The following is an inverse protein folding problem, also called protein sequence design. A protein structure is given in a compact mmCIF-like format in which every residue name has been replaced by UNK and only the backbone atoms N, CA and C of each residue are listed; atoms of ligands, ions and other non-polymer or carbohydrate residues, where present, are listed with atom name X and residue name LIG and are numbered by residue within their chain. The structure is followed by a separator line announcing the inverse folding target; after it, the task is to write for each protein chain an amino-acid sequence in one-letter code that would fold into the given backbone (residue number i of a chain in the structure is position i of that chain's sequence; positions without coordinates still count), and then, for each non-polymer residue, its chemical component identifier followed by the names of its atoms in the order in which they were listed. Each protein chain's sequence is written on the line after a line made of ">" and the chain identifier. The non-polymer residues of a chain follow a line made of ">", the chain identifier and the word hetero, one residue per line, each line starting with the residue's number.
data_IF_192305715235
#
_entry.id   IF_192305715235
#
_cell.length_a   1.000
_cell.length_b   1.000
_cell.length_c   1.000
_cell.angle_alpha   90.00
_cell.angle_beta   90.00
_cell.angle_gamma   90.00
#
_symmetry.space_group_name_H-M   'P 1'
#
loop_
_entity.id
_entity.type
_entity.pdbx_description
1 polymer ?
#
# COMPACT_ATOMS: atom_id res chain seq x y z
N UNK A 1 7.49 12.44 -11.95
CA UNK A 1 6.56 13.59 -12.21
C UNK A 1 5.26 13.43 -11.25
N UNK A 2 4.89 14.48 -10.98
CA UNK A 2 3.88 14.44 -9.55
C UNK A 2 2.60 14.70 -10.33
N UNK A 3 1.74 13.58 -10.77
CA UNK A 3 0.20 13.52 -11.13
C UNK A 3 -0.81 13.89 -9.90
N UNK A 4 -0.92 15.95 -9.65
CA UNK A 4 -1.68 15.97 -9.07
C UNK A 4 -3.67 15.85 -9.80
N UNK A 5 -3.75 15.02 -9.24
CA UNK A 5 -5.62 14.53 -9.34
C UNK A 5 -6.64 14.94 -8.52
N UNK A 6 -7.00 15.92 -8.90
CA UNK A 6 -7.74 16.84 -8.60
C UNK A 6 -9.30 15.96 -8.53
N UNK A 7 -9.19 15.28 -7.15
CA UNK A 7 -10.53 14.31 -6.46
C UNK A 7 -11.90 15.40 -6.66
N UNK A 8 -12.82 15.10 -7.63
CA UNK A 8 -14.16 15.42 -7.53
C UNK A 8 -14.32 13.65 -6.96
N UNK A 9 -15.36 13.49 -6.03
CA UNK A 9 -15.28 12.36 -5.48
C UNK A 9 -16.21 11.80 -6.76
N UNK A 10 -15.09 10.82 -7.13
CA UNK A 10 -16.29 9.47 -8.10
C UNK A 10 -16.80 8.94 -7.03
N UNK A 11 -18.11 8.67 -6.39
CA UNK A 11 -19.40 8.28 -6.08
C UNK A 11 -19.79 7.17 -7.06
N UNK A 12 -18.80 6.03 -7.25
CA UNK A 12 -19.42 4.48 -8.02
C UNK A 12 -21.16 4.49 -6.61
N UNK A 13 -21.61 4.54 -7.19
CA UNK A 13 -23.07 4.33 -6.85
C UNK A 13 -23.59 4.37 -4.93
N UNK A 14 -24.44 5.24 -5.11
CA UNK A 14 -25.27 5.17 -4.15
C UNK A 14 -25.03 5.31 -2.65
N UNK A 15 -23.95 5.21 -2.02
CA UNK A 15 -22.99 5.15 -0.79
C UNK A 15 -23.03 6.92 -0.42
N UNK A 16 -23.97 7.12 0.41
CA UNK A 16 -24.24 8.17 0.90
C UNK A 16 -22.76 8.63 2.08
N UNK A 17 -22.38 9.94 2.03
CA UNK A 17 -20.87 10.40 2.89
C UNK A 17 -21.03 9.51 4.42
N UNK A 18 -20.10 8.90 4.06
CA UNK A 18 -20.39 7.70 5.48
C UNK A 18 -19.66 8.65 6.45
N UNK A 19 -19.39 9.72 6.54
CA UNK A 19 -18.38 11.00 6.69
C UNK A 19 -16.89 10.66 7.31
N UNK A 20 -15.77 11.15 7.14
CA UNK A 20 -14.92 11.15 7.44
C UNK A 20 -14.18 10.91 9.07
N UNK A 21 -13.27 9.78 9.47
CA UNK A 21 -13.16 8.54 10.44
C UNK A 21 -12.00 8.37 10.19
N UNK A 22 -10.64 8.83 11.15
CA UNK A 22 -9.67 8.24 11.59
C UNK A 22 -9.75 6.85 12.11
N UNK A 23 -10.60 6.07 12.29
CA UNK A 23 -10.69 4.73 12.86
C UNK A 23 -9.63 4.99 15.10
N UNK A 24 -9.79 3.42 15.53
CA UNK A 24 -9.73 3.27 16.66
C UNK A 24 -8.08 3.91 16.98
N UNK A 25 -7.03 3.67 15.99
CA UNK A 25 -5.85 3.85 16.05
C UNK A 25 -5.03 4.96 16.90
N UNK A 26 -5.79 5.91 15.76
CA UNK A 26 -5.29 7.57 16.91
C UNK A 26 -5.43 7.50 18.58
N UNK A 27 -6.99 7.80 18.76
CA UNK A 27 -7.62 7.09 20.19
C UNK A 27 -6.51 6.02 20.96
N UNK A 28 -6.24 4.82 20.64
CA UNK A 28 -5.50 3.77 21.28
C UNK A 28 -3.83 4.36 21.51
N UNK A 29 -3.56 5.19 20.38
CA UNK A 29 -2.13 5.73 20.56
C UNK A 29 -2.15 6.18 21.48
N UNK A 30 -2.71 7.49 21.69
CA UNK A 30 -2.76 8.65 23.03
C UNK A 30 -3.59 8.20 24.27
N UNK A 31 -3.98 6.87 24.34
CA UNK A 31 -3.69 6.17 25.78
C UNK A 31 -2.60 5.60 26.20
N UNK A 32 -2.30 5.26 25.41
CA UNK A 32 -0.45 4.72 26.19
C UNK A 32 0.38 5.34 25.85
N UNK A 33 0.11 6.72 25.88
CA UNK A 33 1.07 7.88 25.68
C UNK A 33 1.39 8.06 27.40
N UNK A 34 2.38 8.56 28.08
CA UNK A 34 3.02 9.33 29.31
C UNK A 34 1.52 10.56 29.36
N UNK A 35 1.45 10.67 30.68
CA UNK A 35 0.47 11.90 30.75
C UNK A 35 1.50 13.23 31.11
N UNK A 36 0.60 14.41 30.15
CA UNK A 36 1.08 15.22 29.77
C UNK A 36 0.46 16.13 29.38
N UNK A 37 0.85 17.56 28.80
CA UNK A 37 0.08 18.43 28.40
C UNK A 37 -0.02 18.22 26.25
N UNK A 38 0.82 17.21 26.43
CA UNK A 38 0.80 16.94 24.55
C UNK A 38 -0.60 15.91 24.57
N UNK A 39 -0.75 14.93 25.93
CA UNK A 39 -1.42 13.95 25.88
C UNK A 39 -3.12 14.53 25.99
N UNK A 40 -3.16 15.39 26.40
CA UNK A 40 -4.30 16.25 27.00
C UNK A 40 -4.99 17.09 25.62
N UNK A 41 -3.34 17.32 25.19
CA UNK A 41 -3.95 18.39 23.65
C UNK A 41 -4.53 17.40 22.94
N UNK A 42 -3.93 16.31 22.63
CA UNK A 42 -4.45 15.45 21.58
C UNK A 42 -5.58 14.94 22.08
N UNK A 43 -6.11 14.35 23.29
CA UNK A 43 -7.31 13.58 23.71
C UNK A 43 -8.39 14.72 23.24
N UNK A 44 -8.34 16.08 23.53
CA UNK A 44 -9.20 16.96 23.14
C UNK A 44 -9.24 17.18 21.66
N UNK A 45 -8.63 16.63 20.79
CA UNK A 45 -8.72 16.18 19.22
C UNK A 45 -9.49 15.38 19.07
N UNK A 46 -9.69 14.19 19.47
CA UNK A 46 -10.48 12.89 19.45
C UNK A 46 -12.06 13.31 19.61
N UNK A 47 -12.48 14.24 20.46
CA UNK A 47 -13.81 14.91 20.54
C UNK A 47 -14.47 15.94 18.79
N UNK A 48 -13.46 16.51 18.55
CA UNK A 48 -13.55 17.39 17.00
C UNK A 48 -14.04 16.41 16.09
N UNK A 49 -15.14 16.88 15.30
CA UNK A 49 -15.58 16.23 13.94
C UNK A 49 -14.17 16.49 12.90
N UNK A 50 -14.01 14.94 12.09
CA UNK A 50 -12.94 15.11 11.48
C UNK A 50 -13.10 15.89 10.35
N UNK A 51 -12.18 16.55 10.05
CA UNK A 51 -12.47 17.38 8.23
C UNK A 51 -11.08 17.10 7.42
N UNK A 52 -11.61 17.26 6.30
CA UNK A 52 -10.43 17.08 5.17
C UNK A 52 -9.66 18.26 5.77
N UNK A 53 -8.48 18.35 5.17
CA UNK A 53 -7.29 19.07 4.79
C UNK A 53 -6.37 18.54 3.51
N UNK A 54 -5.49 20.11 3.16
CA UNK A 54 -5.09 20.22 1.89
C UNK A 54 -3.66 19.89 2.63
N UNK A 55 -3.73 20.12 4.11
CA UNK A 55 -1.77 19.64 4.35
C UNK A 55 -1.80 17.99 4.66
N UNK A 56 -3.03 17.36 4.83
CA UNK A 56 -2.41 15.88 4.65
C UNK A 56 -2.46 15.32 3.15
N UNK A 57 -1.42 14.47 3.22
CA UNK A 57 -1.14 13.40 2.01
C UNK A 57 -1.23 12.26 2.32
N UNK A 58 -1.93 11.52 1.65
CA UNK A 58 -2.26 9.91 1.41
C UNK A 58 -1.16 9.41 1.02
N UNK A 59 0.36 9.38 1.15
CA UNK A 59 1.45 9.08 0.42
C UNK A 59 1.09 7.47 0.42
N UNK A 60 1.15 6.47 -0.83
CA UNK A 60 0.86 5.53 -0.89
C UNK A 60 -0.34 5.18 -0.15
N UNK A 61 -1.14 6.16 -0.01
CA UNK A 61 -2.47 6.06 0.68
C UNK A 61 -2.47 5.98 1.74
N UNK A 62 -3.02 4.75 2.46
CA UNK A 62 -3.24 4.04 3.74
C UNK A 62 -2.15 3.31 4.54
N UNK A 63 -0.73 3.06 3.77
CA UNK A 63 0.29 2.39 3.69
C UNK A 63 -0.03 1.72 5.44
N UNK A 64 -0.31 1.60 6.23
CA UNK A 64 -0.21 1.30 7.43
C UNK A 64 -1.39 0.24 7.92
N UNK A 65 -2.67 0.56 6.67
CA UNK A 65 -3.48 -0.28 7.21
C UNK A 65 -4.29 -1.58 5.93
N UNK A 66 -3.38 -1.01 4.88
CA UNK A 66 -4.22 -1.61 3.69
C UNK A 66 -2.58 -1.53 2.65
N UNK A 67 -2.70 -2.70 2.01
CA UNK A 67 -1.21 -2.77 1.22
C UNK A 67 -1.01 -1.67 0.12
N UNK A 68 0.18 -0.81 0.00
CA UNK A 68 0.21 0.08 -0.52
C UNK A 68 0.42 0.35 -2.18
N UNK A 69 -0.33 1.57 -2.17
CA UNK A 69 -0.83 1.80 -3.99
C UNK A 69 -1.88 0.61 -4.39
N UNK A 70 -2.85 0.60 -3.69
CA UNK A 70 -4.05 -0.25 -3.97
C UNK A 70 -5.13 1.13 -3.48
N UNK A 71 -6.63 0.64 -4.68
CA UNK A 71 -7.39 0.88 -4.44
C UNK A 71 -7.87 1.50 -3.30
N UNK A 72 -7.88 -0.02 -2.52
CA UNK A 72 -8.63 0.49 -1.03
C UNK A 72 -7.77 1.24 0.03
N UNK A 73 -6.19 1.17 -0.26
CA UNK A 73 -5.78 2.13 0.44
C UNK A 73 -5.66 3.65 0.36
N UNK A 74 -5.78 3.94 -1.04
CA UNK A 74 -6.53 5.41 -1.49
C UNK A 74 -7.56 6.09 -1.08
N UNK A 75 -8.89 4.43 -0.91
CA UNK A 75 -10.23 5.06 -0.20
C UNK A 75 -9.85 5.14 1.01
N UNK A 76 -9.27 4.36 1.78
CA UNK A 76 -9.10 4.81 3.16
C UNK A 76 -8.42 6.29 3.48
N UNK A 77 -7.64 6.27 2.85
CA UNK A 77 -6.78 7.75 3.63
C UNK A 77 -7.64 8.87 2.82
N UNK A 78 -8.56 8.46 1.86
CA UNK A 78 -9.64 9.60 1.59
C UNK A 78 -10.23 9.96 2.50
N UNK A 79 -11.30 8.56 3.05
CA UNK A 79 -11.63 8.64 4.32
C UNK A 79 -11.27 8.96 5.75
N UNK A 80 -10.27 9.11 5.93
CA UNK A 80 -9.39 9.32 6.94
C UNK A 80 -9.11 10.93 6.87
N UNK A 81 -9.48 11.88 5.55
CA UNK A 81 -9.45 13.06 4.86
C UNK A 81 -7.89 13.83 4.73
N UNK A 82 -7.83 12.48 4.23
CA UNK A 82 -6.60 13.41 3.48
C UNK A 82 -6.71 14.05 2.21
N UNK A 83 -6.19 15.19 1.86
CA UNK A 83 -6.49 15.96 1.03
C UNK A 83 -5.78 15.81 -0.32
N UNK A 84 -4.92 14.88 -0.51
CA UNK A 84 -3.71 14.75 -1.70
C UNK A 84 -3.90 13.70 -1.56
N UNK A 85 -3.89 12.59 -2.21
CA UNK A 85 -3.41 11.31 -2.36
C UNK A 85 -2.65 11.73 -3.45
N UNK A 86 -1.27 10.27 -3.39
CA UNK A 86 0.02 10.72 -3.68
C UNK A 86 0.01 8.93 -4.43
N UNK A 87 0.54 8.85 -5.37
CA UNK A 87 1.20 7.69 -5.74
C UNK A 87 2.31 7.64 -6.86
N UNK A 88 3.50 6.81 -6.47
CA UNK A 88 4.55 6.59 -7.38
C UNK A 88 4.33 6.10 -8.54
N UNK A 89 4.95 6.17 -9.63
CA UNK A 89 3.99 5.79 -10.86
C UNK A 89 5.29 5.21 -11.48
N UNK A 90 5.63 3.29 -11.95
CA UNK A 90 6.07 3.35 -12.69
C UNK A 90 5.42 2.23 -14.35
N UNK A 91 6.37 1.93 -14.80
CA UNK A 91 5.63 1.29 -16.29
C UNK A 91 5.24 -0.24 -16.03
N UNK A 92 4.99 -0.95 -16.87
CA UNK A 92 4.78 -2.32 -17.21
C UNK A 92 5.73 -2.30 -18.45
N UNK A 93 5.52 -4.03 -18.94
CA UNK A 93 6.23 -3.89 -20.26
C UNK A 93 5.25 -3.26 -21.41
N UNK A 94 4.52 -3.19 -21.52
CA UNK A 94 3.09 -2.79 -22.72
C UNK A 94 3.03 -1.23 -22.62
N UNK A 95 3.95 -0.38 -21.79
CA UNK A 95 4.01 1.09 -21.43
C UNK A 95 3.08 1.77 -20.67
N UNK A 96 2.31 0.64 -20.09
CA UNK A 96 1.18 1.39 -19.29
C UNK A 96 1.64 1.76 -18.23
N UNK A 97 0.44 2.67 -17.10
CA UNK A 97 1.32 3.48 -16.14
C UNK A 97 0.38 2.41 -14.97
N UNK A 98 1.33 2.56 -13.98
CA UNK A 98 0.73 1.56 -12.27
C UNK A 98 1.78 2.08 -11.23
N UNK A 99 0.77 1.89 -10.21
CA UNK A 99 1.37 2.83 -9.01
C UNK A 99 2.24 2.17 -8.19
N UNK A 100 3.43 2.17 -8.33
CA UNK A 100 3.93 1.06 -7.75
C UNK A 100 5.28 2.17 -7.32
N UNK A 101 6.06 1.86 -5.83
CA UNK A 101 7.46 2.43 -5.18
C UNK A 101 8.19 2.67 -5.73
N UNK A 102 8.66 1.63 -6.61
CA UNK A 102 9.91 0.91 -7.63
C UNK A 102 9.32 0.28 -8.55
N UNK A 103 10.42 0.36 -9.79
CA UNK A 103 9.99 -0.64 -10.96
C UNK A 103 10.57 -2.09 -10.57
N UNK A 104 11.17 -2.13 -9.43
CA UNK A 104 11.56 -3.47 -8.76
C UNK A 104 10.98 -3.91 -7.20
N UNK A 105 9.77 -3.50 -7.29
CA UNK A 105 9.41 -3.93 -5.53
C UNK A 105 7.96 -5.18 -5.78
N UNK A 106 8.16 -6.19 -6.63
CA UNK A 106 7.07 -6.52 -6.86
C UNK A 106 6.99 -8.10 -5.81
N UNK A 107 8.35 -8.13 -5.28
CA UNK A 107 8.76 -9.53 -5.18
C UNK A 107 8.37 -9.21 -3.59
N UNK A 108 8.29 -8.03 -2.93
CA UNK A 108 7.95 -7.93 -1.68
C UNK A 108 6.81 -7.24 -1.38
N UNK A 109 5.71 -6.96 -2.55
CA UNK A 109 4.09 -6.39 -2.31
C UNK A 109 3.42 -6.69 -2.95
N UNK A 110 3.54 -7.49 -3.90
CA UNK A 110 2.61 -8.72 -4.15
C UNK A 110 2.85 -9.86 -4.03
N UNK A 111 1.98 -11.23 -4.17
CA UNK A 111 2.32 -12.27 -4.54
C UNK A 111 2.94 -13.00 -5.78
N UNK A 112 3.90 -12.49 -6.94
CA UNK A 112 4.24 -12.90 -7.59
C UNK A 112 5.39 -14.03 -7.61
N UNK A 113 5.97 -14.05 -6.27
CA UNK A 113 6.99 -15.39 -6.82
C UNK A 113 6.17 -16.57 -6.01
N UNK A 114 4.82 -16.93 -6.09
CA UNK A 114 4.30 -17.59 -5.47
C UNK A 114 3.05 -17.97 -6.96
N UNK A 115 3.19 -17.14 -7.60
CA UNK A 115 1.97 -16.61 -8.81
C UNK A 115 2.64 -17.23 -10.08
N UNK A 116 1.71 -17.97 -10.74
CA UNK A 116 1.91 -18.02 -12.57
C UNK A 116 3.33 -17.24 -13.57
N UNK A 117 3.45 -15.95 -12.57
CA UNK A 117 4.79 -14.91 -13.05
C UNK A 117 6.21 -15.07 -12.46
N UNK A 118 6.00 -15.96 -11.99
CA UNK A 118 7.21 -16.34 -10.73
C UNK A 118 8.70 -16.26 -11.66
N UNK A 119 8.47 -16.97 -13.02
CA UNK A 119 9.11 -17.02 -14.05
C UNK A 119 9.95 -16.07 -14.78
N UNK A 120 8.99 -15.00 -14.66
CA UNK A 120 9.29 -13.48 -15.17
C UNK A 120 9.82 -12.51 -14.61
N UNK A 121 10.85 -12.81 -13.30
CA UNK A 121 11.11 -11.87 -12.29
C UNK A 121 12.67 -11.72 -13.02
N UNK A 122 13.31 -10.64 -13.08
CA UNK A 122 14.66 -10.15 -13.49
C UNK A 122 15.90 -11.27 -12.58
N UNK A 123 15.54 -11.78 -11.20
CA UNK A 123 16.17 -12.34 -10.59
C UNK A 123 15.14 -13.04 -9.96
N UNK A 124 15.32 -14.55 -10.18
CA UNK A 124 14.46 -15.56 -9.53
C UNK A 124 14.75 -15.71 -8.08
N UNK A 125 13.49 -16.39 -7.31
CA UNK A 125 14.07 -16.58 -5.41
C UNK A 125 15.07 -17.33 -6.01
N UNK A 126 16.04 -16.76 -4.69
CA UNK A 126 17.23 -17.57 -4.34
C UNK A 126 17.24 -17.87 -2.47
N UNK A 127 17.06 -18.94 -1.83
CA UNK A 127 16.92 -19.31 -0.54
C UNK A 127 18.44 -18.19 0.05
N UNK A 128 17.82 -18.32 1.44
CA UNK A 128 19.37 -17.97 2.64
C UNK A 128 19.83 -18.87 2.71
N UNK A 129 21.09 -18.67 2.56
CA UNK A 129 22.31 -19.55 2.54
C UNK A 129 23.83 -19.10 3.37
N UNK A 130 23.61 -19.73 5.07
CA UNK A 130 24.37 -19.52 6.32
C UNK A 130 24.32 -18.08 5.99
N UNK A 131 25.56 -17.04 5.74
CA UNK A 131 25.05 -15.34 6.12
C UNK A 131 24.82 -14.94 4.62
N UNK A 132 24.25 -15.38 4.03
CA UNK A 132 24.01 -14.78 2.81
C UNK A 132 22.17 -14.83 2.61
N UNK A 133 21.74 -13.28 2.49
CA UNK A 133 20.40 -13.48 2.55
C UNK A 133 19.21 -13.99 1.70
N UNK A 134 18.15 -14.49 1.59
CA UNK A 134 17.31 -14.40 0.56
C UNK A 134 17.44 -13.63 0.00
N UNK A 135 17.33 -13.74 -1.87
CA UNK A 135 16.57 -12.54 -2.54
C UNK A 135 15.80 -12.94 -3.74
N UNK A 136 15.42 -12.17 -4.15
CA UNK A 136 14.27 -11.79 -5.47
C UNK A 136 14.39 -10.39 -6.04
N UNK A 137 14.09 -10.53 -7.79
CA UNK A 137 13.89 -9.25 -8.44
C UNK A 137 12.90 -9.12 -9.42
N UNK A 138 11.59 -8.20 -9.19
CA UNK A 138 10.24 -8.71 -10.06
C UNK A 138 10.28 -7.23 -10.36
N UNK A 139 10.47 -6.70 -11.48
CA UNK A 139 10.02 -5.79 -12.32
C UNK A 139 8.74 -5.50 -12.80
N UNK A 140 7.98 -4.60 -12.78
CA UNK A 140 6.81 -4.24 -13.53
C UNK A 140 7.22 -4.45 -14.69
N UNK A 141 8.28 -3.75 -15.45
CA UNK A 141 8.23 -3.34 -16.92
C UNK A 141 8.82 -5.17 -17.57
N UNK A 142 8.39 -6.36 -16.81
CA UNK A 142 8.67 -7.51 -17.65
C UNK A 142 7.23 -8.13 -17.79
N UNK A 143 6.14 -7.80 -17.35
CA UNK A 143 4.70 -7.85 -17.25
C UNK A 143 3.74 -6.65 -17.75
N UNK A 144 3.12 -7.34 -17.90
CA UNK A 144 2.24 -6.85 -19.37
C UNK A 144 1.03 -5.82 -17.65
N UNK A 145 0.13 -5.07 -18.42
CA UNK A 145 -0.99 -4.68 -17.36
C UNK A 145 -2.01 -5.62 -17.29
N UNK A 146 -2.12 -6.60 -18.03
CA UNK A 146 -3.29 -7.61 -18.02
C UNK A 146 -2.53 -8.89 -16.55
N UNK A 147 -1.10 -8.85 -17.29
CA UNK A 147 -0.50 -9.50 -15.85
C UNK A 147 -0.83 -9.35 -14.43
N UNK A 148 -0.05 -7.83 -14.36
CA UNK A 148 -0.29 -6.88 -13.68
C UNK A 148 -1.27 -6.86 -12.70
N UNK A 149 -2.50 -7.46 -13.39
CA UNK A 149 -3.86 -6.76 -12.81
C UNK A 149 -4.14 -8.20 -12.16
N UNK A 150 -3.78 -9.34 -12.49
CA UNK A 150 -3.79 -10.98 -11.48
C UNK A 150 -3.29 -11.03 -10.47
N UNK A 151 -1.74 -10.21 -9.90
CA UNK A 151 -1.27 -10.16 -9.02
C UNK A 151 -2.29 -9.80 -7.67
N UNK A 152 -1.81 -10.54 -6.07
CA UNK A 152 -2.76 -10.46 -5.34
C UNK A 152 -1.78 -9.11 -4.74
N UNK A 153 -2.09 -8.09 -4.10
CA UNK A 153 -1.17 -7.12 -3.39
C UNK A 153 -1.08 -7.74 -2.10
N UNK A 154 -0.02 -7.23 -1.47
CA UNK A 154 0.13 -7.59 0.06
C UNK A 154 0.81 -6.04 1.18
N UNK A 155 1.23 -6.54 2.32
CA UNK A 155 1.42 -5.42 2.83
C UNK A 155 3.12 -5.73 2.58
N UNK A 156 4.02 -4.86 2.37
CA UNK A 156 5.52 -4.58 1.75
C UNK A 156 6.70 -5.68 3.08
N UNK A 157 6.74 -6.49 2.31
CA UNK A 157 7.26 -7.11 3.65
C UNK A 157 8.64 -8.20 3.07
N UNK A 158 9.63 -8.67 3.55
CA UNK A 158 10.47 -9.68 2.51
C UNK A 158 11.01 -10.07 4.34
N UNK A 159 11.15 -11.73 3.88
CA UNK A 159 12.54 -12.53 5.21
C UNK A 159 13.57 -12.39 4.45
N UNK A 160 14.50 -12.01 4.92
CA UNK A 160 15.79 -12.28 4.43
C UNK A 160 16.05 -13.72 4.84
N UNK A 161 15.93 -14.45 6.04
CA UNK A 161 16.22 -16.01 6.03
C UNK A 161 15.60 -16.82 5.47
N UNK A 162 14.48 -16.72 4.14
CA UNK A 162 14.01 -17.58 3.73
C UNK A 162 14.28 -18.56 3.43
N UNK A 163 13.49 -19.55 3.29
CA UNK A 163 14.23 -20.87 2.48
C UNK A 163 13.18 -21.70 1.01
N UNK A 164 12.26 -20.60 1.34
CA UNK A 164 11.12 -20.90 0.41
C UNK A 164 10.30 -19.55 -0.48
N UNK A 165 10.08 -19.30 -1.49
CA UNK A 165 9.44 -18.06 -1.81
C UNK A 165 8.01 -17.58 -0.88
N UNK A 166 7.50 -18.63 -0.25
CA UNK A 166 6.06 -18.16 0.07
C UNK A 166 6.95 -17.68 1.64
N UNK A 167 7.87 -18.36 2.59
CA UNK A 167 8.25 -17.92 3.48
C UNK A 167 8.89 -16.40 3.13
N UNK A 168 9.71 -16.11 2.05
CA UNK A 168 10.37 -14.83 1.71
C UNK A 168 8.97 -13.55 1.40
N UNK A 169 7.92 -13.99 0.94
CA UNK A 169 6.67 -12.85 0.79
C UNK A 169 6.05 -12.73 2.51
N UNK A 170 6.52 -13.52 3.48
CA UNK A 170 6.12 -13.45 4.69
C UNK A 170 4.45 -14.21 4.53
N UNK A 171 4.11 -15.18 3.78
CA UNK A 171 2.54 -15.11 3.68
C UNK A 171 2.14 -14.52 3.26
N UNK A 172 1.25 -14.60 1.91
CA UNK A 172 0.22 -13.88 1.33
C UNK A 172 -0.77 -13.90 2.26
N UNK A 173 -1.38 -12.66 2.98
CA UNK A 173 -2.47 -12.35 3.50
C UNK A 173 -3.21 -12.17 2.28
N UNK A 174 -4.52 -12.78 2.60
CA UNK A 174 -5.83 -12.41 1.87
C UNK A 174 -6.58 -11.10 1.88
N UNK A 175 -5.75 -10.24 1.26
CA UNK A 175 -6.10 -8.92 1.24
C UNK A 175 -6.91 -8.65 0.42
N UNK A 176 -8.13 -8.62 0.52
CA UNK A 176 -8.97 -8.60 -0.90
C UNK A 176 -8.88 -7.28 -1.39
N UNK A 177 -7.80 -6.50 -1.81
CA UNK A 177 -7.52 -5.76 -2.53
C UNK A 177 -6.72 -5.54 -4.03
N UNK A 178 -7.26 -4.58 -4.59
CA UNK A 178 -6.99 -4.50 -5.48
C UNK A 178 -5.85 -3.33 -6.60
N UNK A 179 -4.99 -3.58 -6.93
CA UNK A 179 -3.62 -2.79 -7.49
C UNK A 179 -4.50 -1.93 -8.40
N UNK A 180 -3.62 -0.68 -8.06
CA UNK A 180 -3.92 0.76 -8.48
C UNK A 180 -3.32 1.07 -10.01
N UNK A 181 -4.26 1.05 -11.35
CA UNK A 181 -3.29 1.60 -12.56
C UNK A 181 -4.08 2.31 -13.22
N UNK A 182 -3.94 3.86 -13.58
CA UNK A 182 -4.16 4.70 -13.81
C UNK A 182 -5.08 4.64 -15.47
#
# INVERSE_FOLDING_TARGET
>A
AILMVSTTPVLADGHTDTGLTYGPRPAWLISQMDDGALKTRLQACLSQTPTRTDFSIGHRGAPLMFPEHTVESNIAAAQMGAGILECDVTFTKDHELVCRHAQNDLQTTTNILVSDLADTCTKPFTAANGDEDATAECRTSEITLEEYRTLTPKMDAADARAMTAEEYQGGVADYRTTLYST
#
